data_IF_775980947397
#
_entry.id   IF_775980947397
#
_cell.length_a   1.000
_cell.length_b   1.000
_cell.length_c   1.000
_cell.angle_alpha   90.00
_cell.angle_beta   90.00
_cell.angle_gamma   90.00
#
_symmetry.space_group_name_H-M   'P 1'
#
loop_
_entity.id
_entity.type
_entity.pdbx_description
1 polymer ?
#
# COMPACT_ATOMS: atom_id res chain seq x y z
N UNK A 1 6.85 -43.80 -37.85
CA UNK A 1 5.34 -43.32 -37.09
C UNK A 1 5.53 -43.14 -35.25
N UNK A 2 6.76 -43.34 -35.10
CA UNK A 2 7.08 -43.30 -33.57
C UNK A 2 7.65 -41.39 -33.29
N UNK A 3 8.36 -40.79 -34.41
CA UNK A 3 9.03 -39.69 -34.09
C UNK A 3 7.65 -38.32 -34.08
N UNK A 4 6.54 -38.91 -35.06
CA UNK A 4 5.44 -37.81 -34.81
C UNK A 4 4.33 -37.55 -33.32
N UNK A 5 4.75 -38.90 -32.88
CA UNK A 5 4.26 -39.40 -31.53
C UNK A 5 4.78 -38.60 -30.42
N UNK A 6 6.49 -38.55 -30.45
CA UNK A 6 6.99 -37.36 -29.90
C UNK A 6 7.00 -36.38 -29.80
N UNK A 7 6.76 -35.40 -31.02
CA UNK A 7 6.11 -34.11 -31.42
C UNK A 7 5.19 -33.86 -30.65
N UNK A 8 4.50 -34.79 -30.66
CA UNK A 8 3.05 -34.28 -29.71
C UNK A 8 2.96 -34.14 -28.87
N UNK A 9 3.64 -35.09 -27.71
CA UNK A 9 3.79 -35.11 -26.60
C UNK A 9 4.79 -33.97 -26.06
N UNK A 10 5.74 -33.78 -26.80
CA UNK A 10 6.14 -32.30 -26.44
C UNK A 10 5.33 -31.17 -26.42
N UNK A 11 4.56 -31.09 -27.67
CA UNK A 11 3.85 -30.14 -27.98
C UNK A 11 2.62 -29.52 -26.66
N UNK A 12 2.18 -31.29 -25.93
CA UNK A 12 1.43 -31.22 -25.28
C UNK A 12 1.88 -30.49 -24.13
N UNK A 13 2.84 -31.10 -23.70
CA UNK A 13 3.58 -30.86 -22.36
C UNK A 13 4.60 -29.34 -22.28
N UNK A 14 4.41 -28.75 -23.28
CA UNK A 14 4.76 -27.46 -23.58
C UNK A 14 3.55 -26.21 -23.35
N UNK A 15 2.69 -26.79 -23.75
CA UNK A 15 0.80 -25.82 -23.64
C UNK A 15 0.25 -26.32 -22.06
N UNK A 16 0.69 -27.72 -21.68
CA UNK A 16 0.31 -27.35 -20.31
C UNK A 16 1.69 -26.38 -19.63
N UNK A 17 2.99 -26.69 -19.90
CA UNK A 17 3.89 -26.21 -19.17
C UNK A 17 3.03 -23.86 -19.31
N UNK A 18 3.02 -23.71 -20.46
CA UNK A 18 2.86 -22.24 -20.11
C UNK A 18 1.30 -22.31 -19.82
N UNK A 19 0.23 -22.87 -19.47
CA UNK A 19 -0.87 -22.86 -19.35
C UNK A 19 -0.54 -22.60 -17.47
N UNK A 20 0.06 -23.13 -16.63
CA UNK A 20 0.59 -23.47 -15.28
C UNK A 20 1.64 -22.00 -15.30
N UNK A 21 2.20 -21.92 -16.35
CA UNK A 21 2.64 -20.40 -15.91
C UNK A 21 1.35 -19.32 -15.53
N UNK A 22 0.82 -19.30 -16.76
CA UNK A 22 0.15 -18.10 -16.67
C UNK A 22 -0.91 -18.18 -15.81
N UNK A 23 -1.72 -19.41 -15.31
CA UNK A 23 -2.22 -19.44 -13.94
C UNK A 23 -1.42 -19.11 -12.80
N UNK A 24 -0.08 -18.96 -13.02
CA UNK A 24 0.44 -18.89 -11.33
C UNK A 24 0.84 -17.07 -11.69
N UNK A 25 1.34 -16.75 -12.88
CA UNK A 25 1.05 -15.47 -12.85
C UNK A 25 -0.22 -14.73 -12.80
N UNK A 26 -1.00 -14.80 -12.91
CA UNK A 26 -2.40 -14.55 -12.64
C UNK A 26 -2.40 -14.40 -11.02
N UNK A 27 -1.84 -15.73 -10.12
CA UNK A 27 -2.19 -15.47 -8.83
C UNK A 27 -1.08 -14.93 -7.66
N UNK A 28 -0.11 -14.51 -8.89
CA UNK A 28 1.21 -14.50 -7.78
C UNK A 28 1.30 -12.89 -8.39
N UNK A 29 0.64 -12.25 -9.53
CA UNK A 29 0.56 -11.21 -9.73
C UNK A 29 -0.92 -10.41 -9.29
N UNK A 30 -0.71 -9.42 -8.20
CA UNK A 30 -1.48 -8.89 -7.55
C UNK A 30 -1.53 -7.54 -8.93
N UNK A 31 -2.29 -8.12 -9.96
CA UNK A 31 -3.01 -7.41 -10.95
C UNK A 31 -4.79 -7.52 -10.37
N UNK A 32 -4.80 -6.31 -9.66
CA UNK A 32 -6.23 -5.62 -9.72
C UNK A 32 -6.85 -6.08 -11.15
N UNK A 33 -7.24 -7.02 -11.64
CA UNK A 33 -8.23 -6.91 -12.77
C UNK A 33 -9.55 -7.13 -12.41
N UNK A 34 -10.22 -7.68 -11.51
CA UNK A 34 -11.27 -7.37 -10.79
C UNK A 34 -11.48 -5.91 -10.13
N UNK A 35 -12.15 -4.66 -11.12
CA UNK A 35 -12.64 -3.70 -10.08
C UNK A 35 -13.29 -4.03 -9.43
N UNK A 36 -12.50 -3.67 -8.07
CA UNK A 36 -12.91 -3.26 -6.35
C UNK A 36 -13.21 -2.16 -6.50
N UNK A 37 -14.64 -1.93 -6.48
CA UNK A 37 -15.00 -0.44 -5.97
C UNK A 37 -14.14 -0.19 -4.88
N UNK A 38 -12.68 0.42 -5.19
CA UNK A 38 -11.87 1.02 -4.23
C UNK A 38 -12.55 2.54 -5.16
N UNK A 39 -12.06 3.71 -4.06
CA UNK A 39 -12.10 4.53 -4.00
C UNK A 39 -10.41 5.29 -3.30
N UNK A 40 -9.34 6.72 -4.05
CA UNK A 40 -8.34 7.16 -4.00
C UNK A 40 -8.59 8.10 -3.42
N UNK A 41 -7.98 8.00 -2.17
CA UNK A 41 -8.04 9.62 -1.66
C UNK A 41 -6.26 9.77 -1.32
N UNK A 42 -6.10 11.17 -1.01
CA UNK A 42 -4.43 11.67 -0.52
C UNK A 42 -4.29 12.21 0.46
N UNK A 43 -2.91 11.82 1.03
CA UNK A 43 -2.41 12.39 2.17
C UNK A 43 -0.80 12.65 1.73
N UNK A 44 -0.26 14.06 2.76
CA UNK A 44 0.79 14.45 2.72
C UNK A 44 1.84 14.11 3.65
N UNK A 45 3.29 13.71 3.58
CA UNK A 45 4.00 13.60 4.77
C UNK A 45 5.00 14.39 4.37
N UNK A 46 5.89 14.32 5.48
CA UNK A 46 7.09 15.14 5.47
C UNK A 46 8.45 14.11 5.57
N UNK A 47 8.22 12.74 5.65
CA UNK A 47 8.67 11.89 5.69
C UNK A 47 7.88 10.32 5.64
N UNK A 48 8.36 10.00 4.43
CA UNK A 48 8.01 8.20 4.63
C UNK A 48 8.54 7.18 4.07
N UNK A 49 9.76 7.58 5.26
CA UNK A 49 10.89 6.79 4.80
C UNK A 49 10.81 5.42 4.52
N UNK A 50 11.15 4.09 4.51
CA UNK A 50 10.84 3.04 4.23
C UNK A 50 9.28 2.51 4.12
N UNK A 51 8.81 3.44 3.99
CA UNK A 51 7.09 2.89 2.82
C UNK A 51 7.22 2.55 1.86
N UNK A 52 6.57 1.43 1.39
CA UNK A 52 6.92 0.96 -0.11
C UNK A 52 5.59 0.98 -0.69
N UNK A 53 5.02 1.22 -2.29
CA UNK A 53 4.46 0.82 -2.93
C UNK A 53 3.57 -0.48 -2.53
N UNK A 54 2.35 -0.63 -2.99
CA UNK A 54 1.78 -1.93 -2.29
C UNK A 54 1.73 -2.21 -0.22
N UNK A 55 1.95 -1.39 0.45
CA UNK A 55 2.21 -1.42 1.78
C UNK A 55 0.68 -1.16 2.03
N UNK A 56 0.21 -1.92 3.06
CA UNK A 56 -1.15 -2.29 3.62
C UNK A 56 -1.35 -0.48 3.97
N UNK A 57 -2.72 -0.56 4.36
CA UNK A 57 -3.63 0.50 5.08
C UNK A 57 -4.62 0.05 5.44
N UNK A 58 -4.33 0.33 6.72
CA UNK A 58 -5.12 -0.28 8.03
C UNK A 58 -6.35 0.24 8.86
N UNK A 59 -7.01 -0.08 9.57
CA UNK A 59 -8.06 0.65 10.36
C UNK A 59 -7.70 -0.44 11.61
N UNK A 60 -7.85 -0.06 12.93
CA UNK A 60 -7.90 -0.78 13.50
C UNK A 60 -6.94 -2.27 13.94
N UNK A 61 -6.19 -2.16 12.88
CA UNK A 61 -5.03 -3.85 12.99
C UNK A 61 -5.88 -4.17 11.58
N UNK A 62 -6.93 -4.20 10.71
CA UNK A 62 -7.67 -4.55 9.70
C UNK A 62 -7.19 -4.17 8.53
N UNK A 63 -6.97 -4.94 7.31
CA UNK A 63 -6.50 -4.01 6.34
C UNK A 63 -7.57 -4.02 5.57
N UNK A 64 -7.39 -2.32 5.26
CA UNK A 64 -8.90 -1.90 4.13
C UNK A 64 -8.64 -1.30 2.95
N UNK A 65 -6.87 -1.38 2.67
CA UNK A 65 -7.06 -0.71 1.37
C UNK A 65 -5.33 -0.84 1.29
N UNK A 66 -4.96 -0.36 0.53
CA UNK A 66 -3.12 -0.77 0.02
C UNK A 66 -2.80 1.14 -0.69
N UNK A 67 -1.64 1.01 -0.25
CA UNK A 67 -0.78 2.30 -0.93
C UNK A 67 -0.61 2.15 -2.53
N UNK A 68 -1.42 2.85 -3.11
CA UNK A 68 -1.36 3.18 -4.77
C UNK A 68 -0.40 3.37 -5.45
N UNK A 69 -0.05 4.89 -4.46
CA UNK A 69 1.38 5.70 -5.29
C UNK A 69 2.02 6.21 -4.20
N UNK A 70 3.13 6.69 -4.39
CA UNK A 70 4.33 7.39 -3.70
C UNK A 70 5.03 8.35 -4.93
N UNK A 71 4.83 9.81 -4.45
CA UNK A 71 5.42 10.69 -5.32
C UNK A 71 5.86 11.76 -4.55
N UNK A 72 7.06 12.80 -4.81
CA UNK A 72 7.41 14.03 -4.43
C UNK A 72 6.75 15.23 -4.89
N UNK A 73 5.93 15.43 -4.19
CA UNK A 73 5.36 17.00 -4.37
C UNK A 73 6.59 17.81 -4.68
N UNK A 74 6.36 18.55 -5.90
CA UNK A 74 8.52 19.23 -6.20
C UNK A 74 7.77 20.68 -5.60
N UNK A 75 6.64 21.42 -5.50
CA UNK A 75 6.30 22.40 -4.88
C UNK A 75 6.04 22.41 -3.39
N UNK A 76 5.79 21.45 -2.81
CA UNK A 76 5.85 21.67 -1.44
C UNK A 76 7.02 20.95 0.01
N UNK A 77 7.28 20.27 -1.26
CA UNK A 77 8.52 19.19 -0.92
C UNK A 77 8.53 18.14 -0.11
N UNK A 78 7.00 17.73 -0.09
CA UNK A 78 6.19 16.71 0.97
C UNK A 78 5.78 15.45 -0.57
N UNK A 79 5.95 14.37 0.65
CA UNK A 79 5.62 13.31 -0.15
C UNK A 79 4.33 13.21 -0.16
N UNK A 80 3.82 13.25 -1.39
CA UNK A 80 2.26 12.52 -1.91
C UNK A 80 2.06 11.54 -2.29
N UNK A 81 1.03 11.01 -1.30
CA UNK A 81 0.79 9.43 -1.26
C UNK A 81 -0.56 9.28 -1.76
N UNK A 82 -0.92 8.46 -3.04
CA UNK A 82 -1.68 7.92 -3.67
C UNK A 82 -2.44 6.58 -2.03
N UNK A 83 -3.85 6.39 -1.79
CA UNK A 83 -4.10 5.52 -0.56
C UNK A 83 -5.48 5.01 -1.42
N UNK A 84 -5.29 3.45 -1.71
CA UNK A 84 -6.65 3.53 -2.23
C UNK A 84 -7.29 2.60 -1.30
N UNK A 85 -8.89 3.06 -0.98
CA UNK A 85 -9.46 1.96 -0.10
C UNK A 85 -10.43 1.47 -0.49
N UNK A 86 -11.11 0.50 0.46
CA UNK A 86 -12.38 -0.13 0.31
C UNK A 86 -13.73 0.73 -0.06
N UNK A 87 -14.45 1.09 -0.96
CA UNK A 87 -15.53 1.48 -1.03
C UNK A 87 -16.71 1.47 0.22
N UNK A 88 -16.45 0.25 0.89
CA UNK A 88 -17.11 0.15 1.84
C UNK A 88 -17.11 0.31 3.38
N UNK A 89 -15.47 1.11 3.45
CA UNK A 89 -15.17 1.99 4.23
C UNK A 89 -15.17 3.23 4.14
N UNK A 90 -15.81 3.93 5.32
CA UNK A 90 -16.41 5.08 5.36
C UNK A 90 -14.98 5.95 6.13
N UNK A 91 -14.63 7.15 5.47
CA UNK A 91 -13.78 8.30 6.56
C UNK A 91 -14.04 9.34 5.96
N UNK A 92 -13.69 9.91 8.07
CA UNK A 92 -14.08 11.46 8.13
C UNK A 92 -12.81 12.39 7.71
N UNK A 93 -13.43 13.58 7.33
CA UNK A 93 -12.39 14.52 7.34
C UNK A 93 -11.21 14.42 8.10
N UNK A 94 -11.61 14.65 9.71
CA UNK A 94 -10.55 14.59 10.94
C UNK A 94 -9.69 13.22 11.07
N UNK A 95 -10.14 12.63 9.87
CA UNK A 95 -9.14 11.38 9.79
C UNK A 95 -7.68 11.34 10.19
N UNK A 96 -7.11 11.00 11.07
CA UNK A 96 -5.60 10.68 11.09
C UNK A 96 -5.05 9.72 10.39
N UNK A 97 -3.45 10.06 9.53
CA UNK A 97 -3.25 9.05 8.82
C UNK A 97 -1.81 9.26 9.25
N UNK A 98 -1.34 7.54 10.11
CA UNK A 98 0.17 7.76 10.74
C UNK A 98 0.76 7.09 9.77
N UNK A 99 2.19 6.94 9.28
CA UNK A 99 2.72 6.08 8.99
C UNK A 99 3.54 5.29 10.33
N UNK A 100 3.29 3.98 10.44
CA UNK A 100 3.82 2.87 11.20
C UNK A 100 4.06 1.68 10.60
N UNK A 101 5.46 0.94 11.67
CA UNK A 101 6.35 0.11 11.55
C UNK A 101 5.57 -1.08 12.25
N UNK A 102 5.43 -2.53 11.72
CA UNK A 102 4.64 -3.86 12.12
C UNK A 102 6.25 -4.19 12.83
N UNK A 103 5.51 -3.91 14.02
CA UNK A 103 6.55 -4.40 15.32
C UNK A 103 7.62 -3.61 15.21
N UNK A 104 8.95 -4.35 15.32
CA UNK A 104 10.39 -3.16 15.76
C UNK A 104 10.87 -3.22 14.15
N UNK A 105 10.86 -4.52 13.62
CA UNK A 105 11.60 -4.92 12.50
C UNK A 105 11.19 -5.27 10.77
N UNK A 106 9.44 -4.58 10.66
CA UNK A 106 8.26 -5.31 9.68
C UNK A 106 8.10 -4.22 9.12
N UNK A 107 7.80 -4.37 7.80
CA UNK A 107 7.32 -3.71 7.03
C UNK A 107 6.48 -2.56 7.25
N UNK A 108 6.70 -0.86 6.60
CA UNK A 108 6.04 -0.05 7.14
C UNK A 108 4.60 0.29 6.45
N UNK A 109 3.43 0.15 6.87
CA UNK A 109 2.30 0.61 6.45
C UNK A 109 1.31 1.88 7.10
N UNK A 110 0.21 2.20 6.50
CA UNK A 110 -0.75 3.62 6.85
C UNK A 110 -1.45 2.68 7.64
N UNK A 111 -1.13 3.65 8.52
CA UNK A 111 -2.46 3.19 9.75
C UNK A 111 -3.89 4.60 9.93
N UNK A 112 -4.78 4.10 9.58
CA UNK A 112 -5.84 5.36 9.84
C UNK A 112 -6.42 5.24 11.42
N UNK A 113 -6.74 6.06 11.82
CA UNK A 113 -7.58 6.21 13.14
C UNK A 113 -8.75 7.40 12.80
N UNK A 114 -9.67 6.41 12.62
CA UNK A 114 -11.19 6.83 12.82
C UNK A 114 -11.54 8.25 13.18
N UNK A 115 -11.72 9.01 12.74
CA UNK A 115 -12.39 10.34 13.25
C UNK A 115 -13.68 10.37 13.73
N UNK A 116 -14.02 11.49 14.01
CA UNK A 116 -15.59 11.33 14.63
C UNK A 116 -16.49 12.69 13.51
N UNK A 117 -16.20 13.31 13.20
CA UNK A 117 -16.49 14.66 12.07
C UNK A 117 -18.04 14.09 11.22
N UNK A 118 -18.67 14.67 11.04
CA UNK A 118 -19.71 14.42 10.26
C UNK A 118 -19.64 14.52 9.00
N UNK A 119 -18.93 15.16 7.88
CA UNK A 119 -18.34 15.68 6.67
C UNK A 119 -17.66 14.19 6.86
N UNK A 120 -17.52 13.21 5.87
CA UNK A 120 -17.01 12.40 4.71
C UNK A 120 -15.95 12.61 3.83
N UNK A 121 -15.21 12.03 3.64
CA UNK A 121 -14.03 12.11 2.71
C UNK A 121 -14.24 11.42 1.19
N UNK A 122 -14.23 12.07 -0.11
CA UNK A 122 -14.43 11.66 -0.91
C UNK A 122 -13.21 11.01 -1.83
N UNK A 123 -13.95 10.48 -3.20
CA UNK A 123 -12.76 10.15 -4.32
C UNK A 123 -11.95 11.61 -4.48
N UNK A 124 -10.71 10.95 -4.32
CA UNK A 124 -9.55 12.81 -4.71
C UNK A 124 -9.71 13.21 -3.70
N UNK A 125 -10.28 13.48 -2.53
CA UNK A 125 -9.85 14.32 -1.47
C UNK A 125 -9.12 14.12 -0.89
N UNK A 126 -7.72 14.85 0.51
CA UNK A 126 -6.95 15.08 0.77
C UNK A 126 -7.46 14.73 2.02
N UNK A 127 -6.24 13.83 2.86
CA UNK A 127 -6.49 14.02 4.35
C UNK A 127 -5.83 14.84 5.29
N UNK A 128 -6.06 15.73 5.96
CA UNK A 128 -4.85 16.88 6.28
C UNK A 128 -4.42 16.47 7.77
N UNK A 129 -4.92 15.71 8.30
CA UNK A 129 -3.94 15.41 9.71
C UNK A 129 -3.28 13.83 9.38
N UNK A 130 -1.80 14.14 9.56
CA UNK A 130 -1.11 13.04 8.79
C UNK A 130 0.83 13.12 9.92
N UNK A 131 0.51 11.94 10.31
CA UNK A 131 1.73 11.90 11.54
C UNK A 131 3.30 10.97 10.36
N UNK A 132 4.33 11.56 10.34
CA UNK A 132 5.71 11.24 9.30
C UNK A 132 5.69 9.95 10.30
N UNK A 133 6.67 9.21 9.82
CA UNK A 133 7.33 7.96 10.18
C UNK A 133 8.46 8.71 11.11
N UNK A 134 8.53 8.29 11.99
CA UNK A 134 9.24 8.43 13.11
C UNK A 134 10.80 7.37 13.02
N UNK A 135 11.97 7.98 13.18
CA UNK A 135 13.33 7.44 12.72
C UNK A 135 13.71 6.94 14.08
N UNK A 136 13.89 5.82 14.57
CA UNK A 136 14.52 5.36 15.89
C UNK A 136 16.03 5.92 16.08
N UNK A 137 16.69 6.48 15.30
CA UNK A 137 18.09 6.75 15.13
C UNK A 137 17.45 8.42 15.74
N UNK A 138 16.60 8.84 15.05
CA UNK A 138 16.31 9.99 15.81
C UNK A 138 15.92 10.03 16.93
N UNK A 139 15.06 9.54 17.68
CA UNK A 139 14.65 9.21 18.88
C UNK A 139 15.45 8.88 20.01
N UNK A 140 17.00 8.29 19.48
CA UNK A 140 17.90 7.62 20.27
C UNK A 140 18.94 8.84 20.20
N UNK A 141 18.80 9.65 19.35
CA UNK A 141 19.74 10.95 19.11
C UNK A 141 19.26 11.57 20.26
N UNK A 142 17.64 12.51 20.11
CA UNK A 142 17.01 13.13 20.98
C UNK A 142 17.12 12.62 22.31
N UNK A 143 17.51 11.00 22.90
CA UNK A 143 17.17 11.01 24.43
C UNK A 143 18.73 10.54 24.91
N UNK A 144 19.77 11.16 23.58
CA UNK A 144 21.06 10.67 24.19
C UNK A 144 21.51 12.33 24.73
N UNK A 145 21.28 13.29 23.67
CA UNK A 145 21.90 14.69 23.44
C UNK A 145 20.63 15.94 23.67
N UNK A 146 19.28 15.46 24.15
CA UNK A 146 18.27 16.14 24.96
C UNK A 146 18.33 16.12 26.50
N UNK A 147 19.60 16.05 27.31
CA UNK A 147 19.98 16.03 28.35
C UNK A 147 20.65 17.45 28.19
N UNK A 148 20.20 18.71 28.64
CA UNK A 148 20.67 19.57 28.51
C UNK A 148 19.27 20.53 28.76
#
# INVERSE_FOLDING_TARGET
>A
MKKKIVELYVGIFVIIGLVCSFYLITELGEFDIMGENNYSIYAYFNSVSGLKKNANVEIAGVKIGHVKNIILDTKQYLAKIELNINKNIILSEDVIASVKTSGIIGDKYINLLSGGSEIILKQGDIIFNTESSVDIESLVSKYIFNKN
#
